data_IF_353567696322
#
_entry.id   IF_353567696322
#
_cell.length_a   1.000
_cell.length_b   1.000
_cell.length_c   1.000
_cell.angle_alpha   90.00
_cell.angle_beta   90.00
_cell.angle_gamma   90.00
#
_symmetry.space_group_name_H-M   'P 1'
#
loop_
_entity.id
_entity.type
_entity.pdbx_description
1 polymer ?
#
# COMPACT_ATOMS: atom_id res chain seq x y z
N UNK A 1 -19.69 -7.47 -4.39
CA UNK A 1 -19.06 -5.95 -4.39
C UNK A 1 -17.99 -5.88 -5.04
N UNK A 2 -18.15 -5.57 -6.51
CA UNK A 2 -17.34 -5.00 -7.52
C UNK A 2 -15.70 -4.78 -7.07
N UNK A 3 -14.62 -5.29 -7.67
CA UNK A 3 -13.28 -4.96 -7.37
C UNK A 3 -12.85 -3.34 -7.32
N UNK A 4 -13.95 -2.98 -7.71
CA UNK A 4 -13.66 -1.43 -8.37
C UNK A 4 -14.00 -0.34 -7.01
N UNK A 5 -14.98 -0.69 -6.60
CA UNK A 5 -15.75 -0.10 -5.78
C UNK A 5 -14.58 0.49 -4.75
N UNK A 6 -13.64 -0.38 -4.05
CA UNK A 6 -13.12 -0.20 -3.00
C UNK A 6 -11.76 0.40 -3.74
N UNK A 7 -10.93 0.32 -4.81
CA UNK A 7 -10.47 1.38 -5.36
C UNK A 7 -11.11 2.94 -5.31
N UNK A 8 -11.82 2.82 -6.36
CA UNK A 8 -12.63 4.58 -5.90
C UNK A 8 -12.88 4.88 -4.52
N UNK A 9 -12.73 4.00 -3.72
CA UNK A 9 -12.60 4.86 -2.52
C UNK A 9 -11.21 5.01 -2.04
N UNK A 10 -10.20 4.43 -2.42
CA UNK A 10 -8.86 4.46 -1.96
C UNK A 10 -8.36 6.06 -2.55
N UNK A 11 -8.88 6.25 -3.90
CA UNK A 11 -8.51 7.28 -4.55
C UNK A 11 -9.50 8.74 -4.19
N UNK A 12 -10.23 8.25 -3.76
CA UNK A 12 -11.01 9.60 -3.06
C UNK A 12 -10.47 9.77 -1.89
N UNK A 13 -9.78 9.18 -1.06
CA UNK A 13 -9.41 9.83 0.05
C UNK A 13 -7.91 9.60 -0.09
N UNK A 14 -7.35 9.21 -0.82
CA UNK A 14 -5.40 9.17 -1.01
C UNK A 14 -5.09 10.05 -2.01
N UNK A 15 -6.37 10.14 -2.85
CA UNK A 15 -5.54 10.92 -4.09
C UNK A 15 -4.43 10.18 -4.48
N UNK A 16 -3.90 11.31 -5.12
CA UNK A 16 -2.72 11.48 -6.51
C UNK A 16 -1.37 9.92 -5.25
N UNK A 17 -1.35 10.19 -4.86
CA UNK A 17 -0.55 8.71 -3.59
C UNK A 17 -0.94 7.49 -3.89
N UNK A 18 -2.24 7.08 -4.19
CA UNK A 18 -2.99 5.74 -5.13
C UNK A 18 -2.06 5.97 -6.54
N UNK A 19 -1.37 4.34 -6.87
CA UNK A 19 -1.07 4.30 -8.11
C UNK A 19 -2.33 4.26 -8.98
N UNK A 20 -2.10 4.42 -10.36
CA UNK A 20 -3.34 4.30 -11.66
C UNK A 20 -4.32 2.83 -11.31
N UNK A 21 -5.33 2.58 -11.70
CA UNK A 21 -6.32 1.76 -11.39
C UNK A 21 -5.64 0.33 -12.22
N UNK A 22 -4.96 0.20 -13.13
CA UNK A 22 -4.05 -0.91 -14.37
C UNK A 22 -3.17 -1.58 -13.58
N UNK A 23 -2.46 -0.06 -12.59
CA UNK A 23 -1.12 -0.77 -11.63
C UNK A 23 -1.41 -1.11 -10.55
N UNK A 24 -3.20 -1.64 -10.00
CA UNK A 24 -3.21 -2.15 -8.76
C UNK A 24 -3.49 -4.13 -9.23
N UNK A 25 -2.77 -4.51 -8.84
CA UNK A 25 -2.45 -6.14 -9.35
C UNK A 25 -2.68 -7.14 -8.03
N UNK A 26 -3.68 -6.66 -7.52
CA UNK A 26 -3.78 -7.64 -6.04
C UNK A 26 -5.59 -7.26 -6.07
N UNK A 27 -5.42 -8.66 -5.16
CA UNK A 27 -6.96 -9.30 -4.67
C UNK A 27 -7.80 -8.25 -3.97
N UNK A 28 -8.75 -8.20 -4.29
CA UNK A 28 -9.92 -6.99 -3.35
C UNK A 28 -9.94 -7.38 -2.16
N UNK A 29 -9.73 -8.40 -1.53
CA UNK A 29 -9.60 -9.19 -0.36
C UNK A 29 -8.25 -7.85 0.46
N UNK A 30 -7.76 -7.61 -0.48
CA UNK A 30 -5.73 -6.69 0.17
C UNK A 30 -6.54 -5.62 0.38
N UNK A 31 -7.53 -5.38 -0.18
CA UNK A 31 -8.06 -3.53 -0.58
C UNK A 31 -8.19 -3.28 0.82
N UNK A 32 -8.78 -3.67 2.68
CA UNK A 32 -8.61 -2.99 3.04
C UNK A 32 -7.17 -3.10 4.28
N UNK A 33 -6.49 -4.06 4.08
CA UNK A 33 -4.90 -3.98 4.13
C UNK A 33 -4.08 -3.00 3.21
N UNK A 34 -4.13 -2.30 2.69
CA UNK A 34 -3.67 -1.14 1.57
C UNK A 34 -3.92 -0.09 2.32
N UNK A 35 -5.33 0.23 2.49
CA UNK A 35 -6.02 0.97 2.83
C UNK A 35 -5.43 1.63 4.23
N UNK A 36 -4.92 0.13 5.40
CA UNK A 36 -4.43 0.85 6.42
C UNK A 36 -2.77 1.23 6.32
N UNK A 37 -2.36 0.56 5.36
CA UNK A 37 -0.80 1.00 5.01
C UNK A 37 -0.76 2.42 4.93
N UNK A 38 -1.75 3.02 3.48
CA UNK A 38 -1.96 4.58 3.49
C UNK A 38 -2.19 5.12 4.58
N UNK A 39 -3.23 5.04 5.42
CA UNK A 39 -3.39 5.36 6.65
C UNK A 39 -2.24 5.88 7.58
N UNK A 40 -1.54 5.12 7.73
CA UNK A 40 -0.45 4.90 8.55
C UNK A 40 0.74 5.33 8.11
N UNK A 41 0.89 5.55 6.76
CA UNK A 41 1.97 6.44 6.17
C UNK A 41 1.53 7.78 6.40
N UNK A 42 -0.16 7.94 6.12
CA UNK A 42 -0.69 9.17 6.30
C UNK A 42 -0.43 10.12 7.94
N UNK A 43 -0.71 9.08 8.84
CA UNK A 43 -0.55 9.87 10.12
C UNK A 43 1.18 9.60 10.38
N UNK A 44 2.28 9.15 9.77
CA UNK A 44 3.21 9.10 9.97
C UNK A 44 4.20 10.27 9.24
N UNK A 45 2.95 10.93 8.23
CA UNK A 45 3.43 12.07 7.46
C UNK A 45 4.02 11.65 6.30
N UNK A 46 4.09 10.68 5.98
CA UNK A 46 5.07 10.09 4.84
C UNK A 46 4.51 9.75 3.27
N UNK A 47 3.22 9.95 3.74
CA UNK A 47 2.93 9.21 2.08
C UNK A 47 2.39 10.38 1.05
N UNK A 48 2.88 11.48 1.43
CA UNK A 48 2.64 12.27 0.21
C UNK A 48 3.98 13.06 0.02
N UNK A 49 5.10 12.25 0.70
CA UNK A 49 6.89 12.63 0.04
C UNK A 49 7.02 11.40 -0.99
N UNK A 50 5.81 10.21 -1.09
CA UNK A 50 6.18 9.08 -2.02
C UNK A 50 4.74 8.90 -3.22
N UNK A 51 4.99 8.31 -4.14
CA UNK A 51 4.17 8.38 -5.46
C UNK A 51 4.35 6.84 -5.53
N UNK A 52 3.07 6.21 -4.97
CA UNK A 52 3.11 4.55 -5.51
C UNK A 52 2.87 4.60 -7.41
N UNK A 53 3.39 3.61 -7.30
CA UNK A 53 3.23 3.45 -8.83
C UNK A 53 3.19 2.21 -9.31
N UNK A 54 2.90 0.91 -8.54
CA UNK A 54 1.86 -0.25 -8.62
C UNK A 54 1.82 -0.84 -7.06
N UNK A 55 0.39 -1.61 -6.91
CA UNK A 55 0.83 -2.47 -6.20
C UNK A 55 0.74 -4.34 -6.94
N UNK A 56 1.40 -5.17 -6.34
CA UNK A 56 1.10 -6.21 -6.56
C UNK A 56 1.20 -7.55 -5.70
N UNK A 57 0.44 -8.39 -6.03
CA UNK A 57 0.04 -9.49 -5.05
C UNK A 57 1.14 -10.90 -5.93
N UNK A 58 2.71 -11.51 -5.07
CA UNK A 58 3.26 -12.10 -5.55
C UNK A 58 2.60 -13.49 -5.10
N UNK A 59 2.24 -13.57 -3.90
CA UNK A 59 1.99 -14.86 -3.25
C UNK A 59 0.91 -14.64 -2.49
N UNK A 60 0.31 -15.21 -1.86
CA UNK A 60 -1.12 -14.82 -1.20
C UNK A 60 -0.53 -14.54 0.54
N UNK A 61 -0.78 -13.03 0.49
CA UNK A 61 -0.82 -12.46 1.44
C UNK A 61 0.43 -11.64 1.55
N UNK A 62 1.55 -11.50 0.06
CA UNK A 62 2.74 -10.73 -0.17
C UNK A 62 2.58 -9.83 -0.98
N UNK A 63 2.45 -8.58 -0.58
CA UNK A 63 2.40 -7.53 -1.07
C UNK A 63 3.59 -7.02 -1.42
N UNK A 64 3.76 -6.20 -2.75
CA UNK A 64 4.75 -5.25 -3.48
C UNK A 64 4.28 -4.06 -3.17
N UNK A 65 4.73 -3.33 -2.56
CA UNK A 65 4.27 -1.83 -3.31
C UNK A 65 5.57 -1.38 -3.74
N UNK A 66 5.31 -0.56 -5.35
CA UNK A 66 5.86 0.23 -6.15
C UNK A 66 5.74 1.56 -5.65
N UNK A 67 7.45 2.36 -5.41
CA UNK A 67 7.10 4.18 -5.40
C UNK A 67 7.91 4.61 -5.55
N UNK A 68 8.10 5.94 -5.98
CA UNK A 68 9.18 6.56 -6.04
C UNK A 68 8.95 8.07 -5.44
N UNK A 69 10.21 8.51 -4.78
CA UNK A 69 9.79 10.23 -4.39
C UNK A 69 9.24 11.03 -5.26
N UNK A 70 8.51 11.86 -4.41
CA UNK A 70 8.16 13.08 -5.33
C UNK A 70 9.18 14.08 -5.41
N UNK A 71 9.89 14.09 -4.54
CA UNK A 71 11.25 14.81 -4.05
C UNK A 71 12.41 14.56 -4.41
N UNK A 72 13.30 15.06 -4.62
CA UNK A 72 14.67 14.62 -4.83
C UNK A 72 15.13 15.44 -3.66
N UNK A 73 15.13 16.25 -3.29
CA UNK A 73 15.77 16.71 -1.84
C UNK A 73 15.49 15.97 -0.29
N UNK A 74 14.85 14.70 -0.42
CA UNK A 74 14.47 14.06 0.51
C UNK A 74 16.18 13.91 1.45
N UNK A 75 15.79 13.74 2.74
CA UNK A 75 17.17 13.21 3.29
C UNK A 75 16.92 12.16 3.60
N UNK A 76 18.24 11.56 3.21
CA UNK A 76 18.61 10.07 3.49
C UNK A 76 18.13 9.09 4.51
N UNK A 77 18.09 10.20 5.83
CA UNK A 77 17.28 9.41 7.02
C UNK A 77 15.63 9.24 6.55
N UNK A 78 15.42 10.17 6.16
CA UNK A 78 13.79 10.37 5.54
C UNK A 78 13.51 9.36 4.33
N UNK A 79 14.01 9.08 3.68
CA UNK A 79 13.80 8.15 2.87
C UNK A 79 14.36 6.65 3.60
N UNK A 80 14.65 6.77 4.26
CA UNK A 80 15.36 5.48 5.29
C UNK A 80 14.26 4.78 5.78
N UNK A 81 13.25 6.01 6.64
CA UNK A 81 12.38 5.71 7.52
C UNK A 81 11.05 5.58 6.66
N UNK A 82 10.82 5.83 5.67
CA UNK A 82 9.86 5.62 4.26
C UNK A 82 9.92 4.37 4.07
N UNK A 83 11.05 3.57 3.52
CA UNK A 83 11.71 2.41 3.03
C UNK A 83 11.19 1.39 4.00
N UNK A 84 11.23 1.81 5.44
CA UNK A 84 11.42 0.99 6.70
C UNK A 84 9.68 0.79 7.02
N UNK A 85 9.02 1.82 6.66
CA UNK A 85 7.96 1.83 7.12
C UNK A 85 6.85 1.22 6.40
N UNK A 86 7.14 1.37 4.92
CA UNK A 86 6.39 0.70 3.78
C UNK A 86 7.43 -1.32 4.07
N UNK A 87 8.29 -1.12 4.39
CA UNK A 87 8.29 -2.93 4.62
C UNK A 87 7.51 -3.88 5.57
N UNK A 88 7.40 -3.09 6.47
CA UNK A 88 6.83 -3.40 7.75
C UNK A 88 5.35 -3.80 7.01
N UNK A 89 4.83 -3.19 5.86
CA UNK A 89 3.34 -4.10 5.35
C UNK A 89 3.85 -4.99 4.03
N UNK A 90 4.89 -5.42 3.70
CA UNK A 90 5.00 -6.15 2.59
C UNK A 90 4.43 -7.69 3.12
N UNK A 91 4.38 -8.14 4.23
CA UNK A 91 3.55 -9.30 4.61
C UNK A 91 2.01 -8.52 5.34
N UNK A 92 1.18 -9.66 4.57
CA UNK A 92 -0.32 -9.60 5.31
C UNK A 92 0.20 -11.23 5.35
N UNK A 93 -0.10 -11.38 6.58
CA UNK A 93 -0.69 -12.80 7.05
C UNK A 93 -2.13 -13.20 6.68
N UNK A 94 -2.28 -14.20 5.52
CA UNK A 94 -3.59 -14.22 5.42
C UNK A 94 -4.16 -14.94 6.99
N UNK A 95 -5.83 -14.11 6.89
CA UNK A 95 -6.19 -14.73 8.26
C UNK A 95 -6.13 -16.30 8.23
N UNK A 96 -4.92 -17.05 8.95
CA UNK A 96 -5.03 -18.47 9.50
C UNK A 96 -6.29 -18.71 9.28
N UNK A 97 -6.89 -19.61 8.47
CA UNK A 97 -7.89 -20.28 8.62
C UNK A 97 -7.55 -21.22 9.96
N UNK A 98 -7.99 -20.87 11.08
CA UNK A 98 -8.06 -21.79 11.97
C UNK A 98 -8.58 -23.35 11.44
N UNK A 99 -7.66 -23.97 10.79
CA UNK A 99 -7.85 -25.57 10.69
C UNK A 99 -8.18 -26.07 12.17
N UNK A 100 -9.49 -25.62 12.65
CA UNK A 100 -10.11 -27.17 13.70
C UNK A 100 -9.90 -28.36 13.32
N UNK A 101 -8.62 -29.23 13.88
CA UNK A 101 -8.69 -30.69 14.05
C UNK A 101 -8.68 -30.73 15.22
#
# INVERSE_FOLDING_TARGET
>A
MSDIAWRDALFARYGDAVPAADRILVRAEMGPFIEQMLAALHERGFLYDIEFTGFEERAPGWLISHFRYRHDGLSKRRKRLIEDAIADWNFYPPAMKETDE
#
